data_IF_213340356348
#
_entry.id   IF_213340356348
#
_cell.length_a   1.000
_cell.length_b   1.000
_cell.length_c   1.000
_cell.angle_alpha   90.00
_cell.angle_beta   90.00
_cell.angle_gamma   90.00
#
_symmetry.space_group_name_H-M   'P 1'
#
loop_
_entity.id
_entity.type
_entity.pdbx_description
1 polymer ?
#
# COMPACT_ATOMS: atom_id res chain seq x y z
N UNK A 1 -19.34 43.36 3.99
CA UNK A 1 -18.19 42.53 3.52
C UNK A 1 -18.24 41.35 4.52
N UNK A 2 -18.29 39.86 4.56
CA UNK A 2 -18.26 38.83 4.87
C UNK A 2 -18.21 38.49 6.55
N UNK A 3 -19.37 38.28 7.09
CA UNK A 3 -19.61 37.19 7.88
C UNK A 3 -20.33 35.87 7.29
N UNK A 4 -19.50 34.81 6.67
CA UNK A 4 -19.56 33.50 6.89
C UNK A 4 -18.80 33.14 7.10
N UNK A 5 -18.05 32.64 8.05
CA UNK A 5 -17.39 31.56 8.72
C UNK A 5 -18.34 30.61 8.51
N UNK A 6 -17.95 29.80 7.76
CA UNK A 6 -18.53 28.02 7.17
C UNK A 6 -18.33 27.70 8.78
N UNK A 7 -19.74 27.51 9.61
CA UNK A 7 -19.73 26.90 10.80
C UNK A 7 -18.00 25.55 10.93
N UNK A 8 -17.02 25.66 11.60
CA UNK A 8 -16.55 24.41 12.24
C UNK A 8 -17.07 22.90 12.58
N UNK A 9 -18.04 23.02 12.05
CA UNK A 9 -18.98 21.61 12.30
C UNK A 9 -18.18 20.62 11.90
N UNK A 10 -17.49 20.00 13.01
CA UNK A 10 -16.86 18.37 12.99
C UNK A 10 -16.03 17.62 12.23
N UNK A 11 -14.89 18.30 12.53
CA UNK A 11 -13.82 17.27 12.07
C UNK A 11 -14.12 15.99 13.63
N UNK A 12 -14.43 14.91 12.60
CA UNK A 12 -14.51 13.75 13.71
C UNK A 12 -13.05 13.11 13.47
N UNK A 13 -11.57 13.52 14.36
CA UNK A 13 -10.58 12.90 13.52
C UNK A 13 -10.65 11.28 13.48
N UNK A 14 -9.78 11.33 12.04
CA UNK A 14 -9.82 9.81 11.23
C UNK A 14 -9.59 8.55 12.41
N UNK A 15 -8.25 8.96 13.35
CA UNK A 15 -7.75 8.49 14.32
C UNK A 15 -8.90 7.82 15.41
N UNK A 16 -9.30 9.30 15.97
CA UNK A 16 -10.77 8.99 17.11
C UNK A 16 -11.65 7.75 16.76
N UNK A 17 -12.04 7.88 15.36
CA UNK A 17 -12.88 7.08 15.18
C UNK A 17 -12.38 4.90 14.89
N UNK A 18 -11.56 5.18 14.51
CA UNK A 18 -10.56 4.03 14.53
C UNK A 18 -10.29 3.63 16.11
N UNK A 19 -10.12 4.28 16.80
CA UNK A 19 -9.19 3.93 18.04
C UNK A 19 -10.37 3.77 19.40
N UNK A 20 -11.33 4.63 19.05
CA UNK A 20 -12.80 4.70 19.81
C UNK A 20 -13.72 4.28 19.75
N UNK A 21 -14.25 5.03 18.30
CA UNK A 21 -15.86 4.44 18.05
C UNK A 21 -15.62 3.10 17.94
N UNK A 22 -15.05 2.45 16.57
CA UNK A 22 -15.18 1.04 16.12
C UNK A 22 -14.68 -0.14 17.46
N UNK A 23 -13.96 0.01 18.02
CA UNK A 23 -13.55 -0.38 19.54
C UNK A 23 -15.21 -0.87 20.25
N UNK A 24 -15.61 0.42 20.71
CA UNK A 24 -16.99 0.54 21.40
C UNK A 24 -18.06 0.00 20.64
N UNK A 25 -18.23 0.10 19.09
CA UNK A 25 -19.26 -0.35 18.31
C UNK A 25 -18.80 -2.00 18.38
N UNK A 26 -18.33 -2.74 18.34
CA UNK A 26 -17.46 -4.34 18.43
C UNK A 26 -18.08 -4.82 19.65
N UNK A 27 -17.25 -3.81 20.60
CA UNK A 27 -17.41 -4.72 22.00
C UNK A 27 -18.67 -4.56 22.61
N UNK A 28 -19.65 -4.29 21.86
CA UNK A 28 -21.17 -4.17 22.46
C UNK A 28 -21.68 -5.39 22.45
N UNK A 29 -21.61 -6.77 22.60
CA UNK A 29 -22.14 -8.11 22.20
C UNK A 29 -23.73 -7.99 22.28
N UNK A 30 -24.56 -7.06 21.63
CA UNK A 30 -25.71 -6.97 22.36
C UNK A 30 -26.82 -7.94 20.83
N UNK A 31 -27.68 -8.56 21.31
CA UNK A 31 -28.07 -9.77 20.16
C UNK A 31 -29.80 -9.11 20.01
N UNK A 32 -30.19 -7.80 20.90
CA UNK A 32 -31.22 -6.88 20.16
C UNK A 32 -31.22 -6.38 18.68
N UNK A 33 -32.21 -6.92 17.95
CA UNK A 33 -32.51 -6.47 16.77
C UNK A 33 -32.67 -4.68 16.44
N UNK A 34 -32.70 -4.54 17.58
CA UNK A 34 -32.70 -2.70 17.34
C UNK A 34 -31.17 -2.26 17.44
N UNK A 35 -30.72 -2.39 18.16
CA UNK A 35 -28.95 -2.77 18.27
C UNK A 35 -27.76 -3.24 17.18
N UNK A 36 -28.37 -4.28 16.80
CA UNK A 36 -27.94 -5.02 15.72
C UNK A 36 -28.08 -3.59 14.36
N UNK A 37 -29.36 -3.32 13.94
CA UNK A 37 -29.55 -2.51 13.20
C UNK A 37 -28.43 -1.09 13.16
N UNK A 38 -28.94 -0.53 14.81
CA UNK A 38 -28.17 0.92 14.63
C UNK A 38 -26.46 0.81 14.45
N UNK A 39 -25.74 -0.11 14.55
CA UNK A 39 -24.28 -0.47 14.32
C UNK A 39 -24.54 -0.69 12.75
N UNK A 40 -25.23 -1.60 12.32
CA UNK A 40 -25.08 -1.85 10.98
C UNK A 40 -25.57 -0.05 10.51
N UNK A 41 -25.91 0.42 10.43
CA UNK A 41 -26.60 2.06 10.63
C UNK A 41 -24.96 2.55 10.27
N UNK A 42 -24.35 2.87 11.47
CA UNK A 42 -22.94 3.52 11.92
C UNK A 42 -22.26 2.83 10.73
N UNK A 43 -21.68 1.51 10.45
CA UNK A 43 -20.96 1.06 9.87
C UNK A 43 -21.30 1.45 8.31
N UNK A 44 -23.02 1.74 8.03
CA UNK A 44 -22.84 2.02 6.61
C UNK A 44 -22.20 3.51 6.59
N UNK A 45 -22.52 4.87 7.64
CA UNK A 45 -22.16 5.89 7.81
C UNK A 45 -20.24 6.08 7.21
N UNK A 46 -19.83 5.06 8.23
CA UNK A 46 -18.70 4.92 8.29
C UNK A 46 -18.02 4.00 6.91
N UNK A 47 -18.86 3.68 6.10
CA UNK A 47 -18.37 3.30 4.74
C UNK A 47 -18.14 4.51 3.87
N UNK A 48 -19.37 4.79 4.14
CA UNK A 48 -19.87 6.00 2.86
C UNK A 48 -19.08 7.35 2.85
N UNK A 49 -18.34 7.77 4.94
CA UNK A 49 -17.94 9.61 4.43
C UNK A 49 -16.22 8.91 4.25
N UNK A 50 -16.22 9.70 2.89
CA UNK A 50 -14.50 10.01 2.35
C UNK A 50 -13.86 10.08 3.85
N UNK A 51 -13.96 10.86 5.08
CA UNK A 51 -13.06 11.68 5.82
C UNK A 51 -13.00 9.96 7.46
N UNK A 52 -13.87 9.10 7.12
CA UNK A 52 -13.77 8.05 8.23
C UNK A 52 -13.34 7.09 7.40
N UNK A 53 -13.03 6.91 5.94
CA UNK A 53 -12.25 6.35 5.58
C UNK A 53 -11.98 4.43 5.71
N UNK A 54 -12.98 3.79 6.62
CA UNK A 54 -12.70 2.39 6.81
C UNK A 54 -11.68 1.77 5.91
N UNK A 55 -10.36 1.69 6.37
CA UNK A 55 -9.49 0.95 5.51
C UNK A 55 -9.82 -0.94 5.17
N UNK A 56 -8.99 -1.27 3.84
CA UNK A 56 -9.22 -2.66 3.84
C UNK A 56 -9.35 -3.40 5.06
N UNK A 57 -8.04 -2.64 5.50
CA UNK A 57 -7.47 -3.61 6.86
C UNK A 57 -8.60 -3.90 7.81
N UNK A 58 -8.85 -2.79 8.37
CA UNK A 58 -9.79 -2.86 9.57
C UNK A 58 -11.25 -3.82 9.01
N UNK A 59 -11.69 -3.31 7.76
CA UNK A 59 -12.71 -3.80 7.34
C UNK A 59 -12.59 -5.21 7.54
N UNK A 60 -11.55 -6.01 7.23
CA UNK A 60 -11.10 -7.41 7.10
C UNK A 60 -11.30 -8.36 7.76
N UNK A 61 -10.26 -7.30 8.97
CA UNK A 61 -9.90 -8.13 10.67
C UNK A 61 -11.02 -7.77 12.14
N UNK A 62 -11.24 -6.66 11.77
CA UNK A 62 -12.22 -6.27 12.88
C UNK A 62 -14.11 -6.34 12.49
N UNK A 63 -14.75 -5.65 11.56
CA UNK A 63 -15.35 -5.26 10.75
C UNK A 63 -16.55 -6.57 10.81
N UNK A 64 -16.14 -7.44 9.57
CA UNK A 64 -16.91 -8.40 8.82
C UNK A 64 -16.38 -9.41 9.70
N UNK A 65 -15.44 -9.75 10.27
CA UNK A 65 -15.70 -10.84 11.19
C UNK A 65 -16.73 -10.73 12.30
N UNK A 66 -16.70 -9.38 13.00
CA UNK A 66 -17.99 -9.41 13.56
C UNK A 66 -19.68 -9.12 13.32
N UNK A 67 -19.60 -8.67 12.08
CA UNK A 67 -20.81 -8.18 11.43
C UNK A 67 -21.52 -9.60 10.97
N UNK A 68 -20.71 -10.75 10.22
CA UNK A 68 -21.09 -12.27 10.11
C UNK A 68 -21.99 -12.53 11.06
N UNK A 69 -21.38 -12.88 12.34
CA UNK A 69 -22.12 -13.62 13.33
C UNK A 69 -23.60 -12.71 13.63
N UNK A 70 -23.76 -11.97 13.83
CA UNK A 70 -24.89 -10.70 13.71
C UNK A 70 -25.81 -10.89 12.60
N UNK A 71 -25.40 -11.49 11.34
CA UNK A 71 -26.41 -11.75 10.47
C UNK A 71 -27.19 -13.04 10.61
N UNK A 72 -26.82 -14.12 11.38
CA UNK A 72 -27.70 -14.97 11.70
C UNK A 72 -28.55 -15.08 13.52
N UNK A 73 -28.32 -14.10 13.72
CA UNK A 73 -29.44 -13.94 14.89
C UNK A 73 -30.77 -13.87 14.65
N UNK A 74 -31.22 -14.99 15.61
CA UNK A 74 -33.11 -15.55 15.05
C UNK A 74 -33.96 -14.21 15.20
N UNK A 75 -33.83 -13.27 15.82
CA UNK A 75 -34.65 -12.02 16.25
C UNK A 75 -34.74 -11.69 14.88
N UNK A 76 -33.73 -11.62 13.87
CA UNK A 76 -33.95 -10.38 12.76
C UNK A 76 -35.10 -11.12 11.59
N UNK A 77 -35.58 -9.75 10.82
CA UNK A 77 -36.53 -9.76 9.47
C UNK A 77 -35.48 -9.97 8.92
N UNK A 78 -35.84 -11.07 7.55
CA UNK A 78 -35.65 -11.38 6.29
C UNK A 78 -34.92 -9.43 5.70
N UNK A 79 -35.78 -8.52 5.88
CA UNK A 79 -35.25 -7.23 5.23
C UNK A 79 -33.80 -6.68 6.28
N UNK A 80 -33.67 -7.08 7.10
CA UNK A 80 -32.66 -6.85 8.41
C UNK A 80 -31.55 -7.67 7.80
N UNK A 81 -31.66 -8.91 7.79
CA UNK A 81 -30.54 -9.71 7.21
C UNK A 81 -30.00 -9.19 5.93
N UNK A 82 -31.47 -9.21 4.75
CA UNK A 82 -30.53 -8.35 3.87
C UNK A 82 -29.75 -7.38 3.68
N UNK A 83 -30.42 -5.99 4.44
CA UNK A 83 -29.39 -5.32 4.79
C UNK A 83 -28.44 -5.31 5.63
N UNK A 84 -28.00 -6.25 6.53
CA UNK A 84 -26.51 -6.85 7.25
C UNK A 84 -25.91 -7.28 5.64
N UNK A 85 -26.06 -8.24 5.02
CA UNK A 85 -25.50 -9.09 4.20
C UNK A 85 -25.29 -7.97 2.56
N UNK A 86 -25.94 -6.98 2.57
CA UNK A 86 -25.58 -6.02 1.37
C UNK A 86 -24.44 -4.74 2.05
N UNK A 87 -24.28 -4.63 3.39
CA UNK A 87 -22.92 -4.08 3.81
C UNK A 87 -22.41 -4.87 3.70
N UNK A 88 -21.86 -6.37 4.16
CA UNK A 88 -20.55 -7.31 4.06
C UNK A 88 -20.30 -7.46 2.48
N UNK A 89 -20.91 -7.38 1.93
CA UNK A 89 -20.91 -7.93 0.60
C UNK A 89 -20.06 -6.23 -0.27
N UNK A 90 -20.45 -5.72 0.07
CA UNK A 90 -19.97 -3.77 -0.27
C UNK A 90 -18.62 -3.84 0.62
N UNK A 91 -18.92 -4.52 1.60
CA UNK A 91 -17.21 -4.21 2.48
C UNK A 91 -16.13 -5.21 1.48
N UNK A 92 -16.51 -6.61 1.43
CA UNK A 92 -15.70 -7.66 0.76
C UNK A 92 -15.19 -6.51 -0.55
N UNK A 93 -16.15 -6.28 -1.55
CA UNK A 93 -16.01 -5.63 -3.19
C UNK A 93 -15.02 -4.52 -2.61
N UNK A 94 -15.02 -3.90 -1.58
CA UNK A 94 -14.22 -2.98 -1.21
C UNK A 94 -12.39 -3.51 -0.67
N UNK A 95 -12.35 -4.11 -0.15
CA UNK A 95 -11.37 -4.86 0.39
C UNK A 95 -10.31 -5.37 -0.94
N UNK A 96 -11.39 -6.27 -1.72
CA UNK A 96 -11.02 -6.80 -3.39
C UNK A 96 -10.76 -5.78 -4.05
N UNK A 97 -10.99 -4.62 -4.60
CA UNK A 97 -10.43 -3.79 -4.87
C UNK A 97 -9.11 -3.07 -5.07
N UNK A 98 -9.69 -2.67 -3.00
CA UNK A 98 -8.02 -1.77 -2.70
C UNK A 98 -6.67 -2.82 -2.36
N UNK A 99 -7.35 -4.02 -2.46
CA UNK A 99 -5.78 -5.36 -2.42
C UNK A 99 -5.47 -5.30 -3.70
N UNK A 100 -6.58 -5.96 -5.20
CA UNK A 100 -5.96 -5.98 -6.76
C UNK A 100 -5.55 -4.83 -6.55
N UNK A 101 -5.62 -3.43 -6.88
CA UNK A 101 -4.79 -1.95 -7.34
C UNK A 101 -3.68 -2.55 -6.55
N UNK A 102 -3.37 -2.44 -5.48
CA UNK A 102 -1.79 -2.28 -4.74
C UNK A 102 -1.12 -3.78 -5.50
N UNK A 103 -1.85 -4.59 -5.57
CA UNK A 103 -1.06 -6.22 -6.47
C UNK A 103 -0.31 -5.67 -7.70
N UNK A 104 -1.79 -5.05 -8.78
CA UNK A 104 -1.23 -4.54 -9.99
C UNK A 104 -0.42 -3.36 -10.37
N UNK A 105 -0.22 -2.64 -8.97
CA UNK A 105 0.53 -1.53 -9.16
C UNK A 105 2.05 -2.03 -8.86
N UNK A 106 2.56 -3.42 -7.70
CA UNK A 106 3.15 -4.00 -7.05
C UNK A 106 4.15 -4.48 -8.63
N UNK A 107 3.05 -5.64 -9.39
CA UNK A 107 3.31 -6.01 -10.72
C UNK A 107 4.19 -5.24 -11.50
N UNK A 108 3.71 -3.92 -11.86
CA UNK A 108 3.99 -3.20 -12.71
C UNK A 108 5.02 -2.79 -12.52
N UNK A 109 5.34 -2.22 -11.22
CA UNK A 109 6.86 -1.78 -10.34
C UNK A 109 8.12 -3.55 -10.72
N UNK A 110 7.67 -4.16 -10.17
CA UNK A 110 8.44 -5.10 -10.80
C UNK A 110 9.13 -5.43 -12.00
N UNK A 111 8.03 -5.38 -12.99
CA UNK A 111 8.15 -5.95 -14.14
C UNK A 111 9.19 -4.40 -15.12
N UNK A 112 8.70 -3.43 -14.46
CA UNK A 112 9.67 -2.11 -14.78
C UNK A 112 11.05 -2.60 -14.43
N UNK A 113 11.43 -2.91 -12.92
CA UNK A 113 12.96 -3.20 -12.35
C UNK A 113 13.59 -4.07 -13.54
N UNK A 114 12.56 -5.51 -13.74
CA UNK A 114 13.50 -6.52 -14.02
C UNK A 114 13.55 -6.16 -16.01
N UNK A 115 13.14 -5.79 -16.75
CA UNK A 115 13.30 -4.87 -17.97
C UNK A 115 14.62 -4.12 -18.07
N UNK A 116 14.38 -3.00 -17.21
CA UNK A 116 15.88 -1.59 -16.86
C UNK A 116 17.07 -2.91 -16.97
N UNK A 117 16.97 -4.05 -16.06
CA UNK A 117 17.66 -5.04 -15.64
C UNK A 117 18.63 -5.47 -16.79
N UNK A 118 17.49 -6.29 -17.43
CA UNK A 118 17.82 -6.69 -18.97
C UNK A 118 18.21 -6.11 -20.21
N UNK A 119 17.79 -5.02 -20.35
CA UNK A 119 18.80 -4.05 -20.84
C UNK A 119 20.02 -3.81 -20.71
N UNK A 120 20.66 -3.84 -19.15
CA UNK A 120 22.07 -3.91 -19.03
C UNK A 120 23.12 -4.53 -19.23
N UNK A 121 22.44 -5.86 -19.72
CA UNK A 121 23.05 -7.18 -19.84
C UNK A 121 23.23 -7.72 -21.68
N UNK A 122 22.67 -6.97 -22.36
CA UNK A 122 23.21 -7.12 -23.84
C UNK A 122 24.35 -5.78 -23.96
N UNK A 123 25.07 -5.97 -23.97
CA UNK A 123 26.65 -5.44 -24.73
C UNK A 123 27.97 -5.77 -24.17
N UNK A 124 28.08 -7.47 -24.56
CA UNK A 124 29.49 -7.29 -24.05
C UNK A 124 29.76 -7.80 -25.96
N UNK A 125 30.94 -7.26 -26.17
CA UNK A 125 31.60 -7.68 -27.31
C UNK A 125 32.11 -9.38 -27.67
N UNK A 126 31.77 -10.09 -28.96
CA UNK A 126 31.76 -11.26 -29.13
C UNK A 126 33.59 -11.59 -28.61
N UNK A 127 33.96 -12.58 -28.20
CA UNK A 127 35.53 -13.02 -28.07
C UNK A 127 35.28 -14.69 -28.14
N UNK A 128 35.56 -14.95 -29.57
CA UNK A 128 35.48 -16.22 -29.72
C UNK A 128 37.19 -16.87 -29.54
N UNK A 129 36.78 -18.31 -28.82
CA UNK A 129 37.83 -19.52 -29.15
C UNK A 129 38.33 -19.62 -28.12
N UNK A 130 38.58 -20.54 -27.08
CA UNK A 130 39.03 -21.46 -26.41
C UNK A 130 38.55 -22.39 -25.53
N UNK A 131 37.92 -23.56 -26.69
CA UNK A 131 37.64 -24.67 -25.91
C UNK A 131 38.45 -25.92 -26.28
N UNK A 132 39.67 -26.14 -25.03
CA UNK A 132 39.91 -27.32 -24.58
C UNK A 132 41.03 -27.19 -23.24
N UNK A 133 40.81 -27.86 -22.21
CA UNK A 133 41.48 -28.29 -21.44
C UNK A 133 40.49 -27.55 -20.06
N UNK A 134 40.20 -28.87 -19.69
CA UNK A 134 40.00 -28.79 -17.99
C UNK A 134 38.66 -29.73 -17.85
N UNK A 135 38.29 -31.31 -17.71
CA UNK A 135 38.17 -31.88 -17.30
C UNK A 135 39.04 -32.67 -16.21
N UNK A 136 38.95 -32.32 -15.18
CA UNK A 136 39.55 -32.89 -13.88
C UNK A 136 38.47 -32.61 -12.94
N UNK A 137 38.31 -33.58 -11.29
CA UNK A 137 37.29 -33.05 -10.22
C UNK A 137 38.61 -32.63 -8.96
N UNK A 138 37.31 -32.06 -8.50
CA UNK A 138 38.00 -31.33 -6.62
C UNK A 138 38.61 -30.07 -6.60
N UNK A 139 38.13 -28.67 -6.70
CA UNK A 139 38.34 -27.71 -6.07
C UNK A 139 37.68 -27.51 -4.74
N UNK A 140 39.00 -27.96 -3.82
CA UNK A 140 38.83 -26.99 -2.75
C UNK A 140 38.42 -25.79 -2.53
N UNK A 141 38.38 -25.27 -1.45
CA UNK A 141 38.09 -23.96 -1.06
C UNK A 141 39.20 -23.40 -0.63
N UNK A 142 39.80 -22.14 -0.56
CA UNK A 142 40.33 -21.03 0.27
C UNK A 142 40.12 -19.81 0.57
N UNK A 143 40.13 -19.41 1.94
CA UNK A 143 39.43 -18.46 2.61
C UNK A 143 40.43 -17.31 2.04
N UNK A 144 40.00 -15.87 2.40
CA UNK A 144 40.75 -14.54 2.96
C UNK A 144 40.91 -13.42 1.81
N UNK A 145 40.21 -12.52 2.37
CA UNK A 145 40.67 -10.85 1.93
C UNK A 145 40.23 -10.21 0.32
N UNK A 146 39.80 -9.36 0.67
CA UNK A 146 40.31 -7.88 0.34
C UNK A 146 39.81 -7.32 -1.23
N UNK A 147 39.68 -6.36 -1.15
CA UNK A 147 39.25 -5.44 -2.06
C UNK A 147 38.11 -5.16 -3.14
N UNK A 148 37.22 -4.61 -3.07
CA UNK A 148 36.68 -3.37 -4.06
C UNK A 148 36.27 -4.02 -5.80
N UNK A 149 35.22 -3.78 -5.69
CA UNK A 149 34.87 -2.59 -6.42
C UNK A 149 33.18 -2.57 -6.41
N UNK A 150 32.73 -2.13 -5.89
CA UNK A 150 31.07 -0.83 -6.30
C UNK A 150 31.48 -0.56 -7.61
N UNK A 151 30.48 -0.82 -8.29
CA UNK A 151 30.25 0.10 -9.88
C UNK A 151 28.79 0.19 -9.41
N UNK A 152 28.59 0.95 -8.59
CA UNK A 152 27.47 2.17 -8.09
C UNK A 152 27.83 3.02 -9.68
N UNK A 153 26.86 3.26 -10.61
CA UNK A 153 26.48 4.19 -11.85
C UNK A 153 26.08 5.21 -10.84
N UNK A 154 26.26 5.47 -9.51
CA UNK A 154 26.21 7.03 -8.82
C UNK A 154 27.01 8.02 -9.19
N UNK A 155 26.37 8.82 -9.79
CA UNK A 155 27.20 10.41 -10.16
C UNK A 155 27.98 10.41 -8.93
N UNK A 156 29.12 10.73 -9.03
CA UNK A 156 30.39 11.11 -8.10
C UNK A 156 29.79 12.14 -7.43
N UNK A 157 30.16 12.99 -5.91
CA UNK A 157 30.43 14.23 -5.65
C UNK A 157 30.79 15.41 -6.41
N UNK A 158 32.02 14.78 -6.71
CA UNK A 158 32.82 16.37 -7.53
C UNK A 158 32.32 15.94 -8.69
N UNK A 159 31.08 15.15 -9.79
CA UNK A 159 30.57 15.41 -11.05
C UNK A 159 29.36 16.55 -10.79
N UNK A 160 28.70 16.43 -9.79
CA UNK A 160 28.10 17.21 -8.54
C UNK A 160 28.54 18.42 -8.62
N UNK A 161 29.80 18.63 -8.07
CA UNK A 161 30.26 20.17 -7.83
C UNK A 161 30.63 20.40 -9.22
N UNK A 162 31.15 20.09 -10.25
CA UNK A 162 31.37 20.13 -12.13
C UNK A 162 30.65 21.43 -12.19
N UNK A 163 29.30 20.89 -12.45
CA UNK A 163 28.12 20.75 -12.96
C UNK A 163 27.66 22.20 -12.59
N UNK A 164 27.54 22.47 -11.33
CA UNK A 164 27.48 23.70 -9.85
C UNK A 164 28.17 24.88 -10.42
N UNK A 165 29.40 24.18 -10.50
CA UNK A 165 30.50 25.71 -10.71
C UNK A 165 30.13 25.93 -12.76
N UNK A 166 29.84 25.36 -13.18
CA UNK A 166 29.85 25.50 -14.83
C UNK A 166 28.26 26.38 -15.11
N UNK A 167 27.38 26.23 -14.02
CA UNK A 167 25.99 26.46 -14.04
C UNK A 167 26.47 28.31 -13.71
N UNK A 168 27.21 28.90 -12.13
CA UNK A 168 27.18 29.67 -11.88
C UNK A 168 27.99 30.45 -13.45
N UNK A 169 29.13 30.22 -13.88
CA UNK A 169 30.14 30.88 -14.87
C UNK A 169 29.37 31.48 -16.18
N UNK A 170 28.41 30.42 -16.07
CA UNK A 170 27.32 30.63 -17.66
C UNK A 170 25.92 31.64 -17.08
N UNK A 171 25.85 31.77 -15.73
CA UNK A 171 24.57 33.14 -15.78
C UNK A 171 25.55 34.24 -15.00
N UNK A 172 26.52 34.27 -14.84
CA UNK A 172 27.86 35.75 -14.58
C UNK A 172 28.01 36.32 -15.92
N UNK A 173 27.50 35.45 -17.46
CA UNK A 173 27.81 35.78 -18.72
C UNK A 173 26.47 36.42 -19.24
N UNK A 174 25.75 36.33 -19.09
CA UNK A 174 24.27 36.96 -19.07
C UNK A 174 23.74 38.10 -17.99
N UNK A 175 24.76 38.69 -17.60
CA UNK A 175 24.81 40.20 -16.76
C UNK A 175 25.40 40.63 -17.74
#
# INVERSE_FOLDING_TARGET
>A
MNRDDPMRSEHLDKWLVLDEVLPILSNVPSKEPAIIMASIAIYKLAMNSNKLGLTKEVIATKVVPHLVPLSIENGLTLQQFQTIMSLVREMLCKIEDEQQVKLEQLNSIKSQQQSLFNSTQQKSPTFDNLSQLTNSANSFSPVLSGANNSTASALTLEDKERLAKQSEQNERLKA
#
